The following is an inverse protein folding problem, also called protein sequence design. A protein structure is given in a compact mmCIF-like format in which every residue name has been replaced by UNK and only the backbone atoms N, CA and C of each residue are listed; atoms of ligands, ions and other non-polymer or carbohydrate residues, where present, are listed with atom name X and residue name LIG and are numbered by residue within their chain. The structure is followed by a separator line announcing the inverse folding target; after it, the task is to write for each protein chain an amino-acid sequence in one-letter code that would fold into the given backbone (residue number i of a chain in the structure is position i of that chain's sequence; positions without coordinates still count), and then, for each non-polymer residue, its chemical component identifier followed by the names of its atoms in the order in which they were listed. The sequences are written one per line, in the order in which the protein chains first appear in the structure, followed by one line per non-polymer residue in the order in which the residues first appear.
data_IF_092436443745
#
_entry.id   IF_092436443745
#
_cell.length_a   1.000
_cell.length_b   1.000
_cell.length_c   1.000
_cell.angle_alpha   90.00
_cell.angle_beta   90.00
_cell.angle_gamma   90.00
#
_symmetry.space_group_name_H-M   'P 1'
#
loop_
_entity.id
_entity.type
_entity.pdbx_description
1 polymer ?
#
# COMPACT_ATOMS: atom_id res chain seq x y z
N UNK A 1 -5.10 -0.36 19.22
CA UNK A 1 -3.67 0.65 18.08
C UNK A 1 -3.72 -0.55 17.11
N UNK A 2 -3.64 -0.62 15.47
CA UNK A 2 -3.66 -1.22 14.71
C UNK A 2 -2.11 -1.92 14.62
N UNK A 3 -1.50 -2.55 13.94
CA UNK A 3 -0.22 -3.29 14.18
C UNK A 3 -0.23 -4.12 12.68
N UNK A 4 0.90 -3.83 12.15
CA UNK A 4 1.69 -4.93 10.97
C UNK A 4 2.44 -5.98 11.67
N UNK A 5 2.08 -7.19 11.89
CA UNK A 5 2.94 -8.47 12.07
C UNK A 5 3.59 -8.65 11.27
N UNK A 6 5.29 -9.00 11.24
CA UNK A 6 5.98 -9.93 10.23
C UNK A 6 6.17 -11.52 11.30
N UNK A 7 5.65 -12.30 10.43
CA UNK A 7 5.40 -14.10 11.02
C UNK A 7 6.40 -14.47 10.58
N UNK A 8 7.10 -15.50 10.87
CA UNK A 8 8.13 -16.60 10.85
C UNK A 8 7.32 -17.85 11.30
N UNK A 9 7.88 -19.08 10.85
CA UNK A 9 7.28 -20.07 11.48
C UNK A 9 7.79 -20.49 12.71
N UNK A 10 8.02 -19.41 13.33
CA UNK A 10 8.83 -19.80 14.87
C UNK A 10 9.12 -18.27 15.29
N UNK A 11 9.33 -17.18 14.90
CA UNK A 11 9.11 -15.72 15.56
C UNK A 11 7.96 -14.85 15.13
N UNK A 12 7.82 -13.71 15.83
CA UNK A 12 6.79 -12.87 14.93
C UNK A 12 7.45 -11.54 15.48
N UNK A 13 7.53 -10.34 14.71
CA UNK A 13 7.80 -9.04 15.30
C UNK A 13 6.31 -8.16 14.63
N UNK A 14 6.37 -6.70 15.38
CA UNK A 14 5.62 -6.08 14.64
C UNK A 14 5.65 -4.75 14.42
N UNK A 15 5.07 -3.91 13.47
CA UNK A 15 5.16 -2.02 13.44
C UNK A 15 4.09 -1.74 14.22
N UNK A 16 3.92 -0.65 14.59
CA UNK A 16 3.17 -0.13 15.03
C UNK A 16 1.94 0.34 14.03
N UNK A 17 0.74 0.58 14.39
CA UNK A 17 -0.04 1.54 13.11
C UNK A 17 0.06 2.72 12.93
N UNK A 18 0.62 3.24 13.48
CA UNK A 18 1.11 4.82 13.58
C UNK A 18 2.36 4.85 12.33
N UNK A 19 3.16 3.48 12.32
CA UNK A 19 4.07 4.09 11.26
C UNK A 19 3.50 3.26 9.93
N UNK A 20 2.86 2.53 9.60
CA UNK A 20 1.58 2.38 8.91
C UNK A 20 0.76 3.06 8.24
N UNK A 21 0.33 4.24 8.94
CA UNK A 21 0.05 5.35 9.11
C UNK A 21 0.54 6.66 8.30
N UNK A 22 2.08 6.21 8.70
CA UNK A 22 3.26 7.21 8.42
C UNK A 22 3.74 7.04 6.97
N UNK A 23 3.72 5.64 6.47
CA UNK A 23 3.67 5.06 5.16
C UNK A 23 2.70 5.36 4.19
N UNK A 24 1.29 5.25 4.64
CA UNK A 24 0.56 5.88 4.33
C UNK A 24 0.22 7.66 3.74
N UNK A 25 0.72 8.30 4.62
CA UNK A 25 0.65 9.52 4.32
C UNK A 25 2.25 10.02 3.73
N UNK A 26 3.09 9.33 3.63
CA UNK A 26 4.53 9.36 2.69
C UNK A 26 4.14 8.81 1.25
N UNK A 27 3.15 8.37 0.96
CA UNK A 27 3.02 7.49 -0.38
C UNK A 27 1.65 8.50 -1.02
N UNK A 28 1.09 9.03 0.10
CA UNK A 28 0.02 9.91 -0.41
C UNK A 28 0.39 11.50 -0.36
N UNK A 29 1.34 11.54 -0.04
CA UNK A 29 2.23 13.31 0.07
C UNK A 29 2.64 13.02 -1.49
N UNK A 30 3.29 12.10 -1.91
CA UNK A 30 4.04 11.90 -3.18
C UNK A 30 2.92 12.12 -4.65
N UNK A 31 2.11 11.61 -4.42
CA UNK A 31 0.71 11.42 -5.39
C UNK A 31 0.38 12.82 -5.12
N UNK A 32 0.02 13.43 -4.08
CA UNK A 32 -0.74 14.67 -3.66
C UNK A 32 0.14 16.25 -4.86
N UNK A 33 1.67 15.68 -4.33
CA UNK A 33 1.98 16.85 -4.81
C UNK A 33 2.69 16.42 -6.26
N UNK A 34 2.40 15.50 -6.99
CA UNK A 34 2.50 15.56 -8.36
C UNK A 34 1.33 15.89 -9.24
N UNK A 35 0.26 15.92 -8.79
CA UNK A 35 -1.71 16.38 -8.86
C UNK A 35 -1.44 17.54 -9.65
N UNK A 36 -0.44 18.66 -9.25
CA UNK A 36 0.11 20.04 -9.56
C UNK A 36 -1.14 20.85 -10.23
N UNK A 37 -2.02 21.05 -9.17
CA UNK A 37 -3.33 21.48 -9.53
C UNK A 37 -3.23 23.16 -10.05
N UNK A 38 -2.61 23.78 -9.87
CA UNK A 38 -2.15 25.02 -9.80
C UNK A 38 -1.96 25.19 -11.66
N UNK A 39 -1.41 23.90 -12.35
CA UNK A 39 -1.14 24.09 -13.95
C UNK A 39 -2.63 24.05 -14.45
N UNK A 40 -3.42 24.81 -15.31
CA UNK A 40 -4.50 24.63 -15.80
C UNK A 40 -4.51 23.42 -16.47
N UNK A 41 -3.77 23.14 -17.74
CA UNK A 41 -3.87 21.65 -18.48
C UNK A 41 -4.14 20.45 -17.16
N UNK A 42 -3.32 20.42 -16.21
CA UNK A 42 -3.33 19.19 -16.03
C UNK A 42 -4.79 19.01 -14.92
N UNK A 43 -4.85 20.36 -14.14
CA UNK A 43 -6.32 20.21 -13.63
C UNK A 43 -7.34 20.15 -14.76
N UNK A 44 -7.57 20.69 -15.98
CA UNK A 44 -8.30 20.23 -16.65
C UNK A 44 -9.10 18.82 -16.91
N UNK A 45 -7.44 18.37 -16.83
CA UNK A 45 -7.69 17.02 -17.43
C UNK A 45 -7.79 15.73 -15.98
N UNK A 46 -7.78 16.30 -15.21
CA UNK A 46 -7.79 15.74 -13.82
C UNK A 46 -9.71 15.82 -13.18
N UNK A 47 -10.01 16.68 -13.73
CA UNK A 47 -11.32 17.23 -13.83
C UNK A 47 -12.44 16.51 -14.98
N UNK A 48 -11.48 16.17 -15.84
CA UNK A 48 -12.31 15.60 -17.25
C UNK A 48 -12.51 13.81 -16.63
N UNK A 49 -11.81 13.45 -15.44
CA UNK A 49 -12.26 12.32 -15.10
C UNK A 49 -13.07 12.26 -14.25
N UNK A 50 -13.34 13.52 -13.29
CA UNK A 50 -13.79 13.04 -12.21
C UNK A 50 -15.58 12.57 -12.97
N UNK A 51 -16.05 11.77 -11.80
CA UNK A 51 -17.04 11.22 -12.23
C UNK A 51 -18.66 12.18 -12.24
N UNK A 52 -19.49 11.65 -13.64
CA UNK A 52 -20.46 12.69 -13.44
C UNK A 52 -21.30 12.49 -12.33
N UNK A 53 -21.82 13.69 -11.29
CA UNK A 53 -22.59 13.32 -9.95
C UNK A 53 -21.80 13.54 -8.96
N UNK A 54 -20.77 13.63 -8.80
CA UNK A 54 -19.05 13.56 -7.82
C UNK A 54 -18.98 14.83 -7.55
N UNK A 55 -19.21 15.36 -6.24
CA UNK A 55 -19.56 15.90 -5.78
C UNK A 55 -18.61 17.53 -6.06
N UNK A 56 -17.10 17.06 -6.37
CA UNK A 56 -16.26 17.89 -6.93
C UNK A 56 -16.72 18.55 -8.44
N UNK A 57 -17.44 17.75 -9.05
CA UNK A 57 -17.52 18.03 -10.44
C UNK A 57 -18.92 18.94 -10.02
N UNK A 58 -19.67 19.23 -8.93
CA UNK A 58 -20.92 19.81 -8.41
C UNK A 58 -20.14 21.10 -8.21
N UNK A 59 -19.15 21.58 -7.15
CA UNK A 59 -18.16 22.13 -6.60
C UNK A 59 -17.22 23.55 -7.16
N UNK A 60 -16.66 22.51 -8.32
CA UNK A 60 -15.45 23.01 -8.77
C UNK A 60 -15.78 24.40 -9.33
N UNK A 61 -17.45 24.51 -9.95
CA UNK A 61 -17.30 25.95 -10.41
C UNK A 61 -17.72 26.85 -9.28
N UNK A 62 -17.96 26.56 -8.05
CA UNK A 62 -18.37 27.23 -7.08
C UNK A 62 -17.10 28.15 -5.87
N UNK A 63 -15.99 27.27 -5.96
CA UNK A 63 -15.12 27.38 -4.89
C UNK A 63 -13.47 27.24 -5.56
N UNK A 64 -13.54 27.05 -7.19
CA UNK A 64 -12.71 26.26 -7.47
C UNK A 64 -11.97 25.38 -7.58
N UNK A 65 -11.40 24.25 -8.64
CA UNK A 65 -11.34 22.76 -8.33
C UNK A 65 -10.15 22.45 -7.47
N UNK A 66 -9.16 23.13 -7.52
CA UNK A 66 -7.84 22.59 -6.53
C UNK A 66 -8.12 21.82 -5.58
N UNK A 67 -8.99 23.12 -4.36
CA UNK A 67 -9.40 22.27 -3.02
C UNK A 67 -10.32 21.14 -3.18
N UNK A 68 -10.97 20.96 -3.96
CA UNK A 68 -11.96 19.85 -3.52
C UNK A 68 -11.42 18.47 -4.36
N UNK A 69 -10.83 19.04 -5.25
CA UNK A 69 -10.46 17.54 -5.89
C UNK A 69 -8.78 16.84 -5.09
N UNK A 70 -8.35 18.10 -4.75
CA UNK A 70 -7.11 17.07 -3.55
C UNK A 70 -8.02 16.58 -2.40
N UNK A 71 -8.90 17.37 -1.75
CA UNK A 71 -9.61 16.34 -1.07
C UNK A 71 -10.28 15.11 -1.15
N UNK A 72 -11.28 15.47 -2.47
CA UNK A 72 -11.24 14.27 -2.86
C UNK A 72 -10.70 12.83 -3.34
N UNK A 73 -9.46 12.94 -3.75
CA UNK A 73 -8.50 12.35 -4.04
C UNK A 73 -7.73 11.88 -2.64
N UNK A 74 -7.45 12.60 -1.69
CA UNK A 74 -7.06 12.07 -0.19
C UNK A 74 -8.27 11.33 0.49
N UNK A 75 -9.63 11.72 0.55
CA UNK A 75 -10.84 10.82 1.16
C UNK A 75 -10.57 9.40 -0.25
N UNK A 76 -10.62 9.86 -1.28
CA UNK A 76 -10.85 8.43 -2.14
C UNK A 76 -9.63 7.46 -1.83
N UNK A 77 -8.21 7.98 -1.55
CA UNK A 77 -7.02 7.09 -1.06
C UNK A 77 -7.93 6.12 0.18
N UNK A 78 -8.46 6.56 1.36
CA UNK A 78 -8.63 5.88 2.33
C UNK A 78 -9.77 5.00 2.07
N UNK A 79 -11.32 5.60 1.27
CA UNK A 79 -12.42 4.89 1.57
C UNK A 79 -13.35 4.71 -0.20
N UNK A 80 -12.09 4.55 -1.28
CA UNK A 80 -12.58 3.71 -2.45
C UNK A 80 -13.45 2.57 -2.47
N UNK A 81 -14.66 2.95 -1.78
CA UNK A 81 -15.60 1.16 -1.96
C UNK A 81 -16.10 1.13 -3.36
N UNK A 82 -16.24 -0.28 -3.44
CA UNK A 82 -16.56 -0.50 -5.03
C UNK A 82 -18.01 0.31 -5.38
N UNK A 83 -19.03 0.25 -4.23
CA UNK A 83 -19.90 0.81 -3.95
C UNK A 83 -20.60 2.31 -4.14
N UNK A 84 -19.69 2.93 -4.32
CA UNK A 84 -19.51 4.74 -4.04
C UNK A 84 -18.99 5.12 -5.62
N UNK A 85 -19.54 5.86 -5.88
CA UNK A 85 -19.63 7.20 -7.24
C UNK A 85 -17.67 7.22 -6.83
N UNK A 86 -16.94 7.00 -7.63
CA UNK A 86 -15.97 6.66 -8.07
C UNK A 86 -15.35 8.61 -7.75
N UNK A 87 -13.97 8.88 -7.38
CA UNK A 87 -13.60 10.35 -7.33
C UNK A 87 -13.13 10.32 -9.01
N UNK A 88 -12.43 9.36 -9.49
CA UNK A 88 -12.05 9.32 -10.65
C UNK A 88 -12.53 7.77 -11.95
N UNK A 89 -12.96 8.20 -12.82
CA UNK A 89 -13.49 7.66 -13.90
C UNK A 89 -12.59 7.38 -15.25
N UNK A 90 -12.71 6.45 -16.28
CA UNK A 90 -12.26 6.77 -17.50
C UNK A 90 -13.68 6.08 -18.17
N UNK A 91 -14.53 7.13 -19.01
CA UNK A 91 -15.62 6.06 -20.12
C UNK A 91 -16.45 5.11 -19.16
N UNK A 92 -16.69 5.55 -18.15
CA UNK A 92 -17.45 4.91 -17.33
C UNK A 92 -17.17 3.61 -16.75
N UNK A 93 -15.69 3.46 -16.60
CA UNK A 93 -14.46 2.53 -15.69
C UNK A 93 -14.20 3.51 -14.66
N UNK A 94 -14.01 2.59 -13.47
CA UNK A 94 -13.26 3.36 -11.95
C UNK A 94 -11.78 3.74 -12.68
N UNK A 95 -11.01 4.76 -12.05
CA UNK A 95 -9.58 4.87 -11.86
C UNK A 95 -9.49 4.65 -10.43
N UNK A 96 -8.89 3.51 -9.86
CA UNK A 96 -9.20 3.52 -8.38
C UNK A 96 -8.39 4.35 -7.56
N UNK A 97 -8.38 5.23 -6.88
CA UNK A 97 -7.25 6.40 -6.33
C UNK A 97 -6.72 5.89 -5.28
N UNK A 98 -6.36 4.34 -4.81
CA UNK A 98 -5.64 3.73 -3.46
C UNK A 98 -4.27 3.29 -4.87
N UNK A 99 -4.70 2.47 -5.70
CA UNK A 99 -3.51 2.22 -6.36
C UNK A 99 -3.27 2.92 -7.14
N UNK A 100 -3.44 4.19 -7.98
CA UNK A 100 -2.95 5.01 -8.58
C UNK A 100 -1.71 5.66 -7.78
N UNK A 101 -2.26 6.18 -6.52
CA UNK A 101 -1.36 6.47 -5.72
C UNK A 101 -0.26 5.91 -5.58
N UNK A 102 -0.18 4.37 -5.21
CA UNK A 102 0.64 3.32 -4.83
C UNK A 102 1.66 3.49 -6.00
N UNK A 103 1.16 3.02 -7.19
CA UNK A 103 1.96 3.26 -8.25
C UNK A 103 2.46 4.07 -8.49
N UNK A 104 2.21 5.43 -8.20
CA UNK A 104 2.65 6.83 -8.46
C UNK A 104 4.15 7.22 -7.66
N UNK A 105 3.69 6.86 -6.48
CA UNK A 105 5.14 6.02 -5.64
C UNK A 105 6.25 5.30 -5.71
N UNK A 106 5.80 4.21 -6.61
CA UNK A 106 6.39 2.97 -6.82
C UNK A 106 7.52 3.45 -7.74
N UNK A 107 6.76 4.72 -8.88
CA UNK A 107 7.27 4.98 -9.77
C UNK A 107 8.75 6.03 -9.53
N UNK A 108 7.97 7.14 -8.71
CA UNK A 108 8.45 8.22 -8.17
C UNK A 108 10.46 7.86 -7.54
N UNK A 109 9.08 7.21 -6.16
CA UNK A 109 10.10 6.58 -4.84
C UNK A 109 11.29 5.87 -5.36
N UNK A 110 12.50 6.05 -4.25
CA UNK A 110 13.60 5.44 -4.23
C UNK A 110 13.10 3.98 -3.55
N UNK A 111 13.76 3.42 -3.25
CA UNK A 111 13.96 1.82 -2.97
C UNK A 111 12.96 1.69 -1.45
N UNK A 112 13.37 2.65 -0.61
CA UNK A 112 12.79 2.75 1.10
C UNK A 112 11.39 3.17 0.67
N UNK A 113 10.66 4.12 0.13
CA UNK A 113 9.33 4.73 -0.52
C UNK A 113 8.66 3.63 -1.33
N UNK A 114 9.45 2.99 -2.41
CA UNK A 114 8.62 1.46 -2.64
C UNK A 114 8.10 0.47 -1.98
N UNK A 115 9.15 0.32 -0.93
CA UNK A 115 8.82 -0.45 0.19
C UNK A 115 7.77 0.02 0.91
N UNK A 116 7.52 1.34 1.17
CA UNK A 116 6.87 1.74 2.15
C UNK A 116 4.98 1.65 1.17
N UNK A 117 4.82 1.93 0.13
CA UNK A 117 3.81 1.45 -0.95
C UNK A 117 3.43 0.25 -0.90
N UNK A 118 4.61 -1.15 -1.29
CA UNK A 118 4.32 -2.30 -0.54
C UNK A 118 3.83 -2.99 0.47
N UNK A 119 4.22 -2.31 1.55
CA UNK A 119 3.75 -2.88 2.96
C UNK A 119 2.45 -2.05 3.07
N UNK A 120 2.09 -0.39 2.95
CA UNK A 120 1.03 -0.12 2.93
C UNK A 120 -0.03 -0.77 2.25
N UNK A 121 -0.08 -0.97 0.51
CA UNK A 121 -0.79 -1.63 0.09
C UNK A 121 -0.78 -2.89 0.15
N UNK A 122 -0.40 -3.53 0.73
CA UNK A 122 -0.54 -5.40 0.74
C UNK A 122 -0.06 -5.95 2.22
N UNK A 123 -0.30 -5.21 3.60
CA UNK A 123 -0.11 -5.80 4.81
C UNK A 123 -1.58 -6.52 4.85
N UNK A 124 -2.78 -6.13 4.21
CA UNK A 124 -3.73 -6.91 4.22
C UNK A 124 -3.93 -7.98 3.86
N UNK A 125 -2.91 -8.15 2.67
CA UNK A 125 -2.74 -8.64 1.11
C UNK A 125 -1.92 -10.12 1.84
N UNK A 126 -1.25 -10.19 3.05
CA UNK A 126 -0.15 -10.87 2.83
C UNK A 126 1.24 -11.14 2.29
N UNK A 127 1.57 -9.79 1.95
CA UNK A 127 2.82 -9.41 0.95
C UNK A 127 3.83 -10.65 1.71
N UNK A 128 5.44 -11.18 1.25
CA UNK A 128 5.72 -12.14 1.78
C UNK A 128 7.29 -12.25 1.36
N UNK A 129 8.45 -12.35 2.15
CA UNK A 129 9.70 -12.66 1.46
C UNK A 129 10.36 -13.88 1.39
N UNK A 130 10.76 -14.29 0.83
CA UNK A 130 11.52 -15.90 1.00
C UNK A 130 12.49 -15.27 1.61
N UNK A 131 13.32 -16.99 2.32
CA UNK A 131 14.38 -17.11 3.15
C UNK A 131 15.50 -16.15 2.61
N UNK A 132 15.69 -16.44 1.23
CA UNK A 132 17.05 -15.67 0.42
C UNK A 132 17.16 -14.02 0.46
N UNK A 133 16.35 -13.53 0.49
CA UNK A 133 15.94 -11.91 0.31
C UNK A 133 15.52 -11.58 1.31
N UNK A 134 15.40 -12.12 3.17
CA UNK A 134 15.43 -11.41 4.19
C UNK A 134 16.40 -10.20 4.31
N UNK A 135 17.54 -10.65 4.05
CA UNK A 135 18.88 -10.09 4.29
C UNK A 135 18.73 -8.57 3.11
N UNK A 136 18.17 -8.59 2.27
CA UNK A 136 18.16 -7.69 1.23
C UNK A 136 16.69 -6.80 2.33
N UNK A 137 16.02 -7.41 2.51
CA UNK A 137 14.64 -6.23 2.94
C UNK A 137 14.99 -5.87 4.06
N UNK A 138 16.13 -6.74 5.21
CA UNK A 138 16.16 -5.45 6.21
C UNK A 138 17.43 -4.90 5.36
N UNK A 139 18.16 -4.66 4.67
CA UNK A 139 19.13 -3.48 4.64
C UNK A 139 18.35 -2.39 3.85
N UNK A 140 17.16 -2.94 2.86
CA UNK A 140 16.50 -1.73 2.74
C UNK A 140 15.61 -0.80 4.06
N UNK A 141 14.97 -1.36 4.90
CA UNK A 141 14.58 -1.44 6.43
C UNK A 141 15.47 -0.20 6.99
N UNK A 142 16.77 -0.45 7.03
CA UNK A 142 18.16 -0.17 7.98
C UNK A 142 18.56 1.22 7.20
N UNK A 143 18.14 1.27 6.06
CA UNK A 143 18.77 2.24 4.84
C UNK A 143 17.49 3.80 5.53
N UNK A 144 16.19 2.71 5.19
CA UNK A 144 15.29 3.73 5.80
C UNK A 144 14.87 4.35 6.67
N UNK A 145 15.40 3.55 7.94
CA UNK A 145 15.35 4.45 9.17
C UNK A 145 16.76 5.64 9.17
N UNK A 146 18.01 4.69 8.50
CA UNK A 146 19.26 5.73 8.89
C UNK A 146 18.74 6.96 8.02
N UNK A 147 18.38 7.20 6.91
CA UNK A 147 17.69 8.22 5.90
C UNK A 147 16.93 8.60 6.16
N UNK A 148 15.86 8.85 7.67
CA UNK A 148 14.91 9.26 8.09
C UNK A 148 13.17 9.04 7.11
N UNK A 149 13.24 8.10 6.46
CA UNK A 149 11.93 7.75 5.74
C UNK A 149 11.23 6.81 6.73
N UNK A 150 12.02 5.78 7.11
CA UNK A 150 10.94 5.73 8.53
C UNK A 150 10.80 5.93 9.97
N UNK A 151 10.30 5.90 10.77
CA UNK A 151 10.81 6.68 12.05
C UNK A 151 10.63 5.24 12.97
N UNK A 152 12.27 5.58 13.56
CA UNK A 152 12.55 4.72 14.44
C UNK A 152 11.48 4.44 16.02
N UNK A 153 11.29 5.68 16.16
CA UNK A 153 9.92 5.94 17.28
C UNK A 153 9.57 7.87 17.05
N UNK A 154 8.47 7.96 18.10
CA UNK A 154 7.94 8.94 18.42
C UNK A 154 7.82 9.83 19.57
N UNK A 155 8.14 10.86 19.37
CA UNK A 155 7.91 11.65 20.84
C UNK A 155 6.61 11.63 21.08
N UNK A 156 6.08 11.24 22.52
CA UNK A 156 4.12 11.13 22.76
C UNK A 156 4.01 11.58 24.25
N UNK A 157 2.71 12.04 24.29
CA UNK A 157 2.44 12.86 25.71
C UNK A 157 0.71 11.65 26.04
N UNK A 158 0.41 11.32 26.62
CA UNK A 158 -0.83 10.60 26.98
C UNK A 158 -1.45 11.44 27.78
N UNK A 159 -1.35 12.56 28.19
CA UNK A 159 -2.42 13.94 28.35
C UNK A 159 -1.78 15.19 28.00
N UNK A 160 -2.35 16.32 27.88
CA UNK A 160 -1.73 17.66 27.82
C UNK A 160 -0.93 17.76 29.51
N UNK A 161 0.27 18.25 28.97
CA UNK A 161 1.09 18.73 30.34
C UNK A 161 2.16 17.79 30.69
N UNK A 162 1.68 16.11 30.40
CA UNK A 162 2.69 15.23 30.99
C UNK A 162 4.02 14.72 30.35
N UNK A 163 5.03 14.01 31.20
CA UNK A 163 6.44 14.11 30.56
C UNK A 163 6.18 13.22 29.19
N UNK A 164 6.81 13.77 28.27
CA UNK A 164 7.36 13.29 26.44
C UNK A 164 7.64 11.92 26.86
N UNK A 165 7.05 11.07 26.53
CA UNK A 165 7.26 9.44 26.33
C UNK A 165 8.39 9.15 24.83
N UNK A 166 8.82 8.18 24.69
CA UNK A 166 9.47 7.78 23.31
C UNK A 166 8.79 6.45 22.98
N UNK A 167 8.49 6.61 21.95
CA UNK A 167 7.30 5.11 20.93
C UNK A 167 8.02 4.54 19.77
N UNK A 168 8.89 3.62 20.40
CA UNK A 168 9.24 2.63 19.18
C UNK A 168 8.62 2.75 18.16
N UNK A 169 9.24 2.10 16.65
CA UNK A 169 8.26 1.95 16.35
C UNK A 169 8.35 0.61 15.72
N UNK A 170 9.20 -0.47 16.36
CA UNK A 170 9.31 -1.95 15.70
C UNK A 170 10.22 -2.44 14.78
N UNK A 171 10.57 -1.47 14.29
CA UNK A 171 11.81 -1.37 13.17
C UNK A 171 12.78 -2.40 13.78
N UNK A 172 13.12 -2.34 14.76
CA UNK A 172 14.75 -2.72 14.75
C UNK A 172 14.22 -4.62 15.63
N UNK A 173 12.89 -4.65 16.24
CA UNK A 173 12.58 -6.27 16.19
C UNK A 173 12.43 -7.20 14.78
N UNK A 174 11.79 -5.74 13.96
CA UNK A 174 11.41 -6.55 12.46
C UNK A 174 12.72 -6.81 11.63
N UNK A 175 14.08 -5.80 11.64
CA UNK A 175 15.24 -6.24 11.35
C UNK A 175 16.16 -7.48 11.78
N UNK A 176 16.12 -7.34 13.24
CA UNK A 176 16.62 -8.19 13.85
C UNK A 176 15.79 -9.57 13.44
N UNK A 177 14.26 -10.29 13.15
CA UNK A 177 13.53 -11.24 12.74
C UNK A 177 14.56 -11.58 11.33
N UNK A 178 14.18 -10.47 10.52
CA UNK A 178 14.86 -10.80 9.18
C UNK A 178 15.82 -11.19 9.13
N UNK A 179 16.88 -10.89 9.95
CA UNK A 179 18.41 -11.20 9.86
C UNK A 179 18.89 -12.81 10.63
N UNK A 180 17.74 -12.71 11.77
CA UNK A 180 18.15 -14.09 12.10
C UNK A 180 18.08 -15.32 11.59
N UNK A 181 17.37 -15.73 10.34
CA UNK A 181 17.39 -16.86 9.12
C UNK A 181 17.13 -16.08 7.58
N UNK A 182 17.69 -17.28 7.18
CA UNK A 182 17.49 -17.13 5.55
C UNK A 182 16.98 -18.33 4.64
N UNK A 183 16.46 -19.08 5.60
CA UNK A 183 15.90 -20.71 4.93
C UNK A 183 14.21 -20.43 5.47
N UNK A 184 13.72 -19.48 5.91
CA UNK A 184 12.23 -19.35 6.37
C UNK A 184 11.74 -18.13 5.65
N UNK A 185 10.04 -18.63 5.15
CA UNK A 185 9.87 -16.92 4.86
C UNK A 185 9.41 -16.11 6.04
N UNK A 186 9.14 -14.84 5.67
CA UNK A 186 8.57 -14.05 6.27
C UNK A 186 7.22 -13.67 5.26
N UNK A 187 6.16 -13.42 6.58
CA UNK A 187 4.60 -13.23 6.08
C UNK A 187 4.45 -11.92 6.90
N UNK A 188 3.69 -10.71 6.00
CA UNK A 188 2.68 -9.97 6.62
C UNK A 188 1.64 -10.16 7.14
N UNK A 189 0.96 -9.76 8.46
CA UNK A 189 -0.98 -9.82 8.10
C UNK A 189 -0.79 -7.87 8.80
N UNK A 190 -1.91 -7.57 8.92
CA UNK A 190 -2.47 -6.57 9.35
C UNK A 190 -3.30 -6.65 10.60
N UNK A 191 -3.38 -6.38 11.87
CA UNK A 191 -3.89 -7.00 12.88
C UNK A 191 -5.47 -6.28 13.08
N UNK A 192 -6.50 -6.11 11.85
CA UNK A 192 -7.41 -5.43 11.78
C UNK A 192 -8.07 -6.35 10.94
N UNK A 193 -7.38 -7.26 9.94
CA UNK A 193 -8.01 -7.70 9.30
C UNK A 193 -7.30 -9.42 9.34
N UNK A 194 -7.77 -10.33 8.47
CA UNK A 194 -7.23 -11.51 8.68
C UNK A 194 -5.65 -11.46 9.15
N UNK A 195 -5.71 -12.97 9.84
CA UNK A 195 -4.27 -13.27 10.15
C UNK A 195 -3.87 -14.13 9.41
N UNK A 196 -1.87 -14.44 9.96
CA UNK A 196 -1.76 -15.43 9.01
C UNK A 196 -0.88 -16.29 10.13
N UNK A 197 -0.89 -17.72 9.60
CA UNK A 197 -1.52 -18.49 9.06
C UNK A 197 -3.11 -18.34 8.46
N UNK A 198 -3.85 -18.34 7.56
CA UNK A 198 -4.72 -18.65 7.13
C UNK A 198 -5.47 -19.24 6.23
N UNK A 199 -6.58 -20.26 5.38
CA UNK A 199 -6.89 -21.11 4.47
C UNK A 199 -6.60 -20.54 3.49
N UNK A 200 -6.53 -19.41 3.04
CA UNK A 200 -6.57 -18.18 1.56
C UNK A 200 -8.37 -18.04 1.53
N UNK A 201 -8.74 -17.34 0.90
CA UNK A 201 -10.49 -16.50 0.45
C UNK A 201 -11.36 -17.91 0.25
N UNK A 202 -10.82 -18.89 -0.59
CA UNK A 202 -12.12 -20.09 -0.45
C UNK A 202 -12.37 -21.01 0.65
N UNK A 203 -11.55 -20.53 2.09
CA UNK A 203 -11.73 -21.33 2.92
C UNK A 203 -11.12 -22.87 2.96
N UNK A 204 -11.17 -23.59 3.89
CA UNK A 204 -10.31 -24.76 4.06
C UNK A 204 -11.33 -25.80 4.16
N UNK A 205 -11.43 -26.92 3.04
CA UNK A 205 -12.33 -27.80 3.12
C UNK A 205 -12.28 -28.29 4.62
N UNK A 206 -11.74 -28.63 5.17
CA UNK A 206 -11.40 -30.04 7.00
C UNK A 206 -11.66 -28.65 7.73
N UNK A 207 -11.53 -29.40 8.74
CA UNK A 207 -11.29 -28.52 10.42
C UNK A 207 -9.75 -28.01 10.31
N UNK A 208 -10.30 -26.72 10.09
CA UNK A 208 -8.33 -25.94 9.66
C UNK A 208 -7.83 -25.57 11.33
N UNK A 209 -8.84 -25.75 12.17
CA UNK A 209 -8.16 -25.19 13.74
C UNK A 209 -8.28 -26.55 14.01
N UNK A 210 -8.03 -28.04 13.47
CA UNK A 210 -7.24 -29.21 13.76
C UNK A 210 -6.41 -29.34 13.37
N UNK A 211 -5.54 -29.09 13.07
CA UNK A 211 -4.20 -28.73 12.02
C UNK A 211 -3.34 -28.36 13.01
N UNK A 212 -2.25 -29.11 12.97
CA UNK A 212 -0.86 -28.46 12.77
C UNK A 212 -0.49 -27.06 12.95
N UNK A 213 0.45 -26.41 13.60
CA UNK A 213 0.78 -24.98 13.14
C UNK A 213 1.55 -25.14 12.14
N UNK A 214 2.54 -26.15 11.83
CA UNK A 214 3.22 -26.19 11.07
C UNK A 214 2.94 -26.34 9.43
N UNK A 215 1.45 -27.47 9.62
CA UNK A 215 0.72 -27.31 8.29
C UNK A 215 -0.20 -26.67 7.96
N UNK A 216 -0.58 -25.21 8.91
CA UNK A 216 -1.19 -24.35 8.40
C UNK A 216 -0.69 -23.31 7.42
N UNK A 217 1.03 -23.49 8.41
CA UNK A 217 1.56 -22.82 7.46
C UNK A 217 2.15 -22.83 5.99
N UNK A 218 2.39 -24.46 6.15
CA UNK A 218 2.48 -24.88 4.75
C UNK A 218 1.80 -24.38 3.78
N UNK A 219 -0.21 -24.33 4.07
CA UNK A 219 -0.64 -24.46 3.21
C UNK A 219 -0.68 -23.14 2.61
N UNK A 220 -1.03 -22.06 3.86
CA UNK A 220 -1.06 -20.48 3.58
C UNK A 220 0.14 -20.11 2.72
N UNK A 221 1.45 -20.74 3.04
CA UNK A 221 2.60 -20.20 2.05
C UNK A 221 2.57 -20.88 0.78
N UNK A 222 1.68 -22.45 0.51
CA UNK A 222 1.57 -22.87 -1.14
C UNK A 222 0.53 -21.78 -1.46
N UNK A 223 -0.93 -21.36 -1.03
CA UNK A 223 -1.38 -20.42 -1.32
C UNK A 223 -1.41 -19.03 -1.87
N UNK A 224 -0.11 -18.88 -0.93
CA UNK A 224 0.46 -17.17 -1.34
C UNK A 224 1.18 -17.16 -2.76
N UNK A 225 1.93 -18.27 -2.47
CA UNK A 225 3.19 -18.88 -3.85
C UNK A 225 2.17 -19.14 -5.04
N UNK A 226 0.53 -19.68 -5.09
CA UNK A 226 0.34 -19.53 -6.61
C UNK A 226 0.14 -17.77 -7.44
N UNK A 227 0.33 -16.74 -6.56
CA UNK A 227 0.37 -15.71 -7.56
C UNK A 227 1.44 -14.91 -6.91
N UNK A 228 2.42 -14.85 -7.24
CA UNK A 228 4.08 -14.79 -6.86
C UNK A 228 4.36 -13.48 -7.08
N UNK A 229 3.49 -12.93 -8.09
CA UNK A 229 3.34 -11.50 -9.28
C UNK A 229 3.11 -10.72 -8.19
N UNK A 230 2.03 -10.67 -7.50
CA UNK A 230 1.41 -10.06 -6.69
C UNK A 230 2.41 -9.64 -5.17
N UNK A 231 2.51 -10.49 -4.16
CA UNK A 231 2.89 -10.23 -3.17
C UNK A 231 4.75 -10.49 -2.82
N UNK A 232 5.32 -11.16 -3.41
CA UNK A 232 6.64 -11.29 -3.16
C UNK A 232 7.47 -9.84 -3.32
N UNK A 233 7.93 -9.97 -2.24
CA UNK A 233 8.87 -8.73 -1.79
C UNK A 233 10.46 -9.12 -2.09
N UNK A 234 10.47 -9.09 -3.25
CA UNK A 234 12.38 -9.24 -3.73
C UNK A 234 12.97 -7.91 -4.24
N UNK A 235 14.29 -8.11 -4.53
CA UNK A 235 14.71 -7.43 -5.61
C UNK A 235 14.06 -7.17 -6.77
N UNK A 236 14.21 -6.08 -7.30
CA UNK A 236 13.63 -5.51 -8.36
C UNK A 236 12.00 -5.21 -8.37
N UNK A 237 12.02 -4.42 -7.70
CA UNK A 237 10.53 -3.84 -7.42
C UNK A 237 10.10 -3.09 -8.21
N UNK A 238 10.88 -2.30 -8.90
CA UNK A 238 10.72 -0.93 -9.53
C UNK A 238 10.03 -1.23 -10.93
N UNK A 239 9.85 -2.46 -10.96
CA UNK A 239 8.84 -3.00 -12.06
C UNK A 239 7.49 -3.54 -11.37
N UNK A 240 7.40 -3.72 -10.31
CA UNK A 240 5.80 -4.20 -9.88
C UNK A 240 4.97 -3.11 -9.90
N UNK A 241 3.51 -3.11 -9.79
CA UNK A 241 2.40 -2.40 -9.83
C UNK A 241 1.28 -2.72 -9.91
N UNK A 242 0.64 -2.13 -8.92
CA UNK A 242 -1.14 -2.63 -8.46
C UNK A 242 -1.79 -2.32 -9.61
N UNK A 243 -3.22 -3.50 -9.42
CA UNK A 243 -3.98 -3.73 -10.50
C UNK A 243 -3.61 -3.48 -12.09
N UNK A 244 -4.43 -2.67 -12.63
CA UNK A 244 -4.00 -2.00 -14.13
C UNK A 244 -2.67 -1.66 -13.82
N UNK A 245 -1.77 -1.00 -13.04
CA UNK A 245 -0.44 -0.52 -13.13
C UNK A 245 -0.28 1.07 -13.62
N UNK A 246 -1.86 1.66 -13.67
CA UNK A 246 -1.70 3.01 -13.85
C UNK A 246 -1.20 3.89 -12.73
N UNK A 247 -0.64 5.17 -13.33
CA UNK A 247 -0.07 6.23 -12.16
C UNK A 247 -0.27 7.50 -12.37
N UNK A 248 -0.64 8.84 -11.56
CA UNK A 248 -0.69 10.02 -12.01
C UNK A 248 0.39 10.71 -13.44
N UNK A 249 1.70 9.74 -13.64
CA UNK A 249 2.18 10.30 -14.93
C UNK A 249 1.67 9.69 -15.98
N UNK A 250 0.94 8.58 -15.82
CA UNK A 250 -0.26 8.34 -17.03
C UNK A 250 -1.05 9.37 -17.48
N UNK A 251 -1.83 9.52 -16.39
CA UNK A 251 -2.55 10.84 -16.67
C UNK A 251 -2.40 12.22 -17.30
N UNK A 252 -1.02 12.34 -16.66
CA UNK A 252 -0.29 13.31 -17.76
C UNK A 252 0.64 13.45 -18.67
N UNK A 253 0.39 12.12 -18.95
CA UNK A 253 1.46 11.72 -20.80
C UNK A 253 0.17 11.91 -22.07
N UNK A 254 1.02 12.56 -23.11
CA UNK A 254 0.37 13.07 -23.91
C UNK A 254 -0.64 11.66 -24.82
N UNK A 255 -0.39 10.91 -24.41
CA UNK A 255 -1.54 9.52 -24.91
C UNK A 255 -2.04 8.75 -23.75
N UNK A 256 -2.52 9.64 -22.50
CA UNK A 256 -2.96 9.29 -21.92
C UNK A 256 -4.26 8.44 -21.80
N UNK A 257 -5.02 8.92 -22.82
CA UNK A 257 -6.51 8.18 -23.09
C UNK A 257 -5.94 6.74 -23.91
N UNK A 258 -5.19 6.78 -24.62
CA UNK A 258 -4.79 5.10 -25.00
C UNK A 258 -3.86 4.51 -23.98
N UNK A 259 -2.86 4.88 -22.85
CA UNK A 259 -2.48 4.49 -21.91
C UNK A 259 -4.04 4.04 -20.63
N UNK A 260 -4.74 4.67 -20.42
CA UNK A 260 -6.06 4.35 -19.59
C UNK A 260 -6.80 3.72 -20.65
N UNK A 261 -7.17 3.61 -21.64
CA UNK A 261 -7.96 2.41 -22.73
C UNK A 261 -7.18 0.88 -22.18
N UNK A 262 -5.83 0.67 -22.36
CA UNK A 262 -5.43 -0.19 -22.68
C UNK A 262 -5.04 -0.88 -21.33
N UNK A 263 -4.65 0.40 -19.88
CA UNK A 263 -5.18 -0.33 -18.75
C UNK A 263 -6.18 -0.90 -18.18
N UNK A 264 -7.35 -0.75 -18.48
CA UNK A 264 -8.45 -0.86 -18.06
C UNK A 264 -9.01 -1.71 -18.69
N UNK A 265 -9.07 -2.23 -20.44
CA UNK A 265 -9.23 -3.50 -20.95
C UNK A 265 -8.95 -4.78 -20.16
N UNK A 266 -7.33 -4.91 -19.42
CA UNK A 266 -6.86 -5.51 -18.94
C UNK A 266 -7.21 -6.31 -18.11
N UNK A 267 -7.67 -5.52 -17.17
CA UNK A 267 -8.44 -6.15 -16.28
C UNK A 267 -9.70 -6.57 -16.13
N UNK A 268 -10.65 -6.26 -17.16
CA UNK A 268 -11.78 -7.67 -17.49
C UNK A 268 -11.92 -8.61 -18.00
N UNK A 269 -10.04 -8.90 -18.61
CA UNK A 269 -9.56 -10.21 -18.54
C UNK A 269 -8.90 -11.35 -17.27
N UNK A 270 -8.97 -9.97 -16.35
CA UNK A 270 -8.17 -11.04 -15.09
C UNK A 270 -9.54 -11.62 -13.67
#
# INVERSE_FOLDING_TARGET
MSRVYFHSPTREAELKGSERAWMSGLVEDLAVGMLDLDHSTRLDRLLSLVGPGHYVAEHAARVGPGMPLATAYRLGFLNDEPHRTPVMQHRGRRIDTFELTLNTALLLGNEQVRLAARLHGQCELHAWVDGPNRAWLADVMQTGIDTGIFRRGLPYRDDPGSEVKWSDQGWDDVIALLRERDDEPVVTSFSITDQFPNSGPDGYDGDWYDLEATERWRIGMEWLRQSPARLELAPGQELYRFGPGLSILDIFAPDWEERLDRALAREEDR
#
